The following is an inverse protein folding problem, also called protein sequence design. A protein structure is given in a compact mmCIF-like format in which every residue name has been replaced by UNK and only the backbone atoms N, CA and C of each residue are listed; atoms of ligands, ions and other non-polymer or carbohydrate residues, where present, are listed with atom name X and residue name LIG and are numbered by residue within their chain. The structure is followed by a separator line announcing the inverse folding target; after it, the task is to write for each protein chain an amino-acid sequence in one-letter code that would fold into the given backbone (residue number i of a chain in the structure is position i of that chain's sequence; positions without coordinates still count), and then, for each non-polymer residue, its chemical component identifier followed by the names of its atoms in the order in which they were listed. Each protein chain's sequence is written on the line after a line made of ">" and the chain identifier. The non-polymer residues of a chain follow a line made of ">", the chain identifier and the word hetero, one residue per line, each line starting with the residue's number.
data_IF_991267059130
#
_entry.id   IF_991267059130
#
_cell.length_a   1.000
_cell.length_b   1.000
_cell.length_c   1.000
_cell.angle_alpha   90.00
_cell.angle_beta   90.00
_cell.angle_gamma   90.00
#
_symmetry.space_group_name_H-M   'P 1'
#
loop_
_entity.id
_entity.type
_entity.pdbx_description
1 polymer ?
#
# COMPACT_ATOMS: atom_id res chain seq x y z
N UNK A 1 22.60 14.03 -28.90
CA UNK A 1 21.84 13.22 -28.01
C UNK A 1 20.53 14.08 -27.54
N UNK A 2 19.44 14.34 -28.12
CA UNK A 2 18.40 15.58 -27.24
C UNK A 2 18.26 15.79 -25.91
N UNK A 3 18.76 16.81 -25.26
CA UNK A 3 18.56 16.62 -23.61
C UNK A 3 16.46 16.88 -23.90
N UNK A 4 15.75 16.05 -23.73
CA UNK A 4 15.28 16.13 -23.30
C UNK A 4 14.80 15.96 -22.01
N UNK A 5 14.00 16.79 -21.68
CA UNK A 5 13.70 17.35 -19.76
C UNK A 5 13.48 16.19 -19.03
N UNK A 6 13.39 16.50 -17.74
CA UNK A 6 13.21 15.74 -16.25
C UNK A 6 12.29 15.11 -16.89
N UNK A 7 12.25 13.63 -16.32
CA UNK A 7 10.98 13.04 -16.17
C UNK A 7 9.87 13.97 -15.30
N UNK A 8 8.43 13.37 -15.94
CA UNK A 8 7.34 13.87 -15.43
C UNK A 8 6.05 12.95 -14.56
N UNK A 9 5.84 13.44 -13.62
CA UNK A 9 4.43 12.57 -13.03
C UNK A 9 3.33 13.55 -12.72
N UNK A 10 2.13 13.23 -13.11
CA UNK A 10 0.71 13.99 -12.71
C UNK A 10 0.18 12.82 -11.83
N UNK A 11 -0.35 13.11 -10.75
CA UNK A 11 -0.92 13.03 -9.85
C UNK A 11 -2.71 13.93 -9.58
N UNK A 12 -3.63 13.08 -9.87
CA UNK A 12 -5.09 13.22 -9.48
C UNK A 12 -5.33 12.95 -8.17
N UNK A 13 -5.90 13.63 -7.34
CA UNK A 13 -6.71 14.05 -6.35
C UNK A 13 -7.63 14.31 -6.42
N UNK A 14 -8.89 13.68 -5.68
CA UNK A 14 -10.62 14.09 -6.02
C UNK A 14 -10.36 14.32 -4.61
N UNK A 15 -10.96 15.61 -3.96
CA UNK A 15 -11.32 15.84 -2.73
C UNK A 15 -10.37 16.46 -1.58
N UNK A 16 -10.70 16.50 -0.41
CA UNK A 16 -9.87 16.93 0.26
C UNK A 16 -9.60 16.27 1.63
N UNK A 17 -9.40 14.89 1.79
CA UNK A 17 -8.55 13.64 2.57
C UNK A 17 -7.67 14.30 2.89
N UNK A 18 -7.74 14.27 4.06
CA UNK A 18 -6.13 14.95 4.94
C UNK A 18 -4.78 13.74 4.30
N UNK A 19 -5.28 12.39 4.70
CA UNK A 19 -4.49 11.43 4.66
C UNK A 19 -4.31 11.29 2.63
N UNK A 20 -4.90 11.67 1.64
CA UNK A 20 -4.60 11.90 0.54
C UNK A 20 -3.72 12.85 -0.02
N UNK A 21 -4.47 13.79 0.72
CA UNK A 21 -3.07 14.75 0.17
C UNK A 21 -1.73 15.20 0.83
N UNK A 22 -1.80 14.37 2.37
CA UNK A 22 -0.55 14.08 2.95
C UNK A 22 0.26 12.91 1.89
N UNK A 23 -0.38 12.12 1.25
CA UNK A 23 0.78 11.28 0.56
C UNK A 23 0.70 12.35 -0.76
N UNK A 24 0.22 12.66 -1.63
CA UNK A 24 0.33 13.29 -2.47
C UNK A 24 1.51 14.43 -2.64
N UNK A 25 1.11 14.89 -1.19
CA UNK A 25 2.54 16.17 -0.91
C UNK A 25 3.42 15.24 -0.89
N UNK A 26 3.78 14.18 -0.01
CA UNK A 26 5.37 13.50 -0.03
C UNK A 26 5.78 12.70 -1.40
N UNK A 27 4.99 12.45 -1.92
CA UNK A 27 5.01 11.97 -3.56
C UNK A 27 5.58 13.59 -4.72
N UNK A 28 5.11 14.44 -4.12
CA UNK A 28 5.83 15.43 -4.51
C UNK A 28 7.13 16.05 -4.54
N UNK A 29 7.25 16.01 -2.57
CA UNK A 29 8.46 16.22 -2.20
C UNK A 29 9.79 15.25 -2.86
N UNK A 30 9.56 13.85 -2.76
CA UNK A 30 10.07 13.18 -2.88
C UNK A 30 10.91 12.80 -5.03
N UNK A 31 9.66 13.09 -5.34
CA UNK A 31 10.08 13.77 -6.85
C UNK A 31 11.21 14.91 -7.17
N UNK A 32 10.76 16.15 -6.15
CA UNK A 32 11.43 17.24 -6.23
C UNK A 32 12.95 16.87 -6.03
N UNK A 33 13.45 16.02 -4.55
CA UNK A 33 14.30 15.63 -4.39
C UNK A 33 15.29 14.73 -5.49
N UNK A 34 14.41 13.93 -6.40
CA UNK A 34 15.36 13.42 -7.27
C UNK A 34 15.18 13.95 -8.60
N UNK A 35 14.83 14.94 -8.84
CA UNK A 35 14.45 15.43 -9.94
C UNK A 35 13.79 15.39 -11.24
N UNK A 36 12.20 14.68 -10.51
CA UNK A 36 11.44 14.86 -11.27
C UNK A 36 10.34 15.51 -11.05
N UNK A 37 10.24 16.22 -12.35
CA UNK A 37 8.67 17.25 -12.60
C UNK A 37 7.76 16.38 -11.58
N UNK A 38 6.95 17.38 -10.84
CA UNK A 38 5.52 16.61 -10.34
C UNK A 38 4.96 17.66 -10.73
N UNK A 39 3.43 17.28 -11.03
CA UNK A 39 2.21 17.84 -11.41
C UNK A 39 1.28 17.36 -10.30
N UNK A 40 0.50 18.10 -9.33
CA UNK A 40 -0.83 17.71 -8.71
C UNK A 40 -1.97 18.48 -9.33
N UNK A 41 -3.53 17.47 -10.06
CA UNK A 41 -4.69 18.32 -10.73
C UNK A 41 -5.30 17.81 -9.22
N UNK A 42 -6.13 18.74 -8.34
CA UNK A 42 -6.26 18.58 -8.00
C UNK A 42 -7.69 19.15 -8.31
N UNK A 43 -8.90 18.44 -7.56
CA UNK A 43 -10.22 18.00 -8.39
C UNK A 43 -11.54 18.10 -6.75
N UNK A 44 -12.53 18.95 -6.74
CA UNK A 44 -13.69 19.10 -5.89
C UNK A 44 -13.81 17.64 -5.35
N UNK A 45 -14.09 17.72 -4.21
CA UNK A 45 -14.93 16.57 -3.82
C UNK A 45 -16.33 15.78 -4.41
N UNK A 46 -16.76 16.67 -5.05
CA UNK A 46 -18.43 16.98 -5.47
C UNK A 46 -17.77 16.59 -6.93
N UNK A 47 -17.03 16.42 -7.75
CA UNK A 47 -16.25 16.78 -9.17
C UNK A 47 -17.43 14.96 -9.80
N UNK A 48 -18.28 15.66 -10.89
CA UNK A 48 -18.63 14.51 -11.57
C UNK A 48 -17.38 13.79 -12.49
N UNK A 49 -17.78 12.31 -12.69
CA UNK A 49 -16.77 11.52 -13.59
C UNK A 49 -16.38 12.19 -14.51
N UNK A 50 -17.39 12.89 -15.71
CA UNK A 50 -16.69 13.46 -16.39
C UNK A 50 -15.80 14.49 -16.28
N UNK A 51 -15.80 15.23 -15.33
CA UNK A 51 -14.78 15.94 -14.99
C UNK A 51 -13.67 15.47 -15.18
N UNK A 52 -13.51 14.27 -13.93
CA UNK A 52 -12.05 13.35 -14.17
C UNK A 52 -12.12 12.66 -14.96
N UNK A 53 -12.72 12.37 -16.00
CA UNK A 53 -12.57 11.00 -17.19
C UNK A 53 -11.77 12.55 -18.18
N UNK A 54 -12.25 13.56 -17.86
CA UNK A 54 -11.48 14.77 -19.09
C UNK A 54 -10.20 15.09 -18.57
N UNK A 55 -9.94 14.92 -17.31
CA UNK A 55 -8.35 15.38 -17.01
C UNK A 55 -7.23 14.38 -17.17
N UNK A 56 -7.95 12.97 -16.85
CA UNK A 56 -7.17 11.74 -16.85
C UNK A 56 -6.52 11.66 -18.81
N UNK A 57 -7.68 11.97 -19.46
CA UNK A 57 -7.30 11.94 -21.26
C UNK A 57 -6.44 12.75 -21.77
N UNK A 58 -6.92 14.18 -20.92
CA UNK A 58 -5.69 15.63 -20.82
C UNK A 58 -4.30 14.94 -20.73
N UNK A 59 -4.26 14.81 -19.69
CA UNK A 59 -2.55 13.86 -18.81
C UNK A 59 -2.25 12.79 -19.53
N UNK A 60 -3.00 11.66 -19.91
CA UNK A 60 -2.35 10.73 -20.91
C UNK A 60 -1.72 10.86 -22.11
N UNK A 61 -2.68 12.05 -22.89
CA UNK A 61 -2.10 12.91 -24.35
C UNK A 61 -0.84 13.62 -23.92
N UNK A 62 -0.57 13.82 -22.55
CA UNK A 62 0.58 15.10 -22.69
C UNK A 62 1.66 14.30 -22.57
N UNK A 63 2.74 14.85 -23.38
CA UNK A 63 4.03 13.90 -23.39
C UNK A 63 4.75 14.45 -22.20
N UNK A 64 5.09 15.89 -21.65
CA UNK A 64 5.78 16.24 -20.26
C UNK A 64 5.37 15.44 -19.19
N UNK A 65 4.44 14.22 -18.77
CA UNK A 65 3.84 13.28 -18.12
C UNK A 65 4.54 12.17 -18.72
N UNK A 66 5.23 11.28 -18.18
CA UNK A 66 5.69 10.02 -18.08
C UNK A 66 4.77 9.17 -17.14
N UNK A 67 4.27 9.49 -16.17
CA UNK A 67 3.52 8.99 -15.37
C UNK A 67 2.35 9.60 -14.60
N UNK A 68 1.18 8.92 -14.92
CA UNK A 68 -0.33 9.28 -14.45
C UNK A 68 -0.74 8.25 -13.35
N UNK A 69 -0.63 8.87 -12.15
CA UNK A 69 -1.45 8.31 -10.95
C UNK A 69 -2.86 9.11 -10.43
N UNK A 70 -3.59 8.10 -10.25
CA UNK A 70 -5.02 8.61 -9.29
C UNK A 70 -5.17 7.92 -7.94
N UNK A 71 -4.73 8.87 -6.87
CA UNK A 71 -5.16 9.25 -6.20
C UNK A 71 -6.39 8.52 -5.11
N UNK A 72 -5.72 7.47 -4.91
CA UNK A 72 -6.66 6.44 -4.08
C UNK A 72 -7.07 6.74 -2.48
N UNK A 73 -7.93 6.45 -1.90
CA UNK A 73 -9.90 6.56 -2.59
C UNK A 73 -10.51 6.94 -2.99
N UNK A 74 -10.70 7.12 -4.14
CA UNK A 74 -12.07 8.08 -4.86
C UNK A 74 -13.21 8.38 -4.30
N UNK A 75 -13.98 9.40 -4.10
CA UNK A 75 -14.88 9.82 -3.58
C UNK A 75 -16.35 8.98 -3.87
N UNK A 76 -16.95 8.22 -2.96
CA UNK A 76 -17.95 6.54 -3.36
C UNK A 76 -18.84 7.01 -4.54
N UNK A 77 -19.54 8.17 -5.16
CA UNK A 77 -20.11 8.50 -5.90
C UNK A 77 -19.24 8.19 -7.64
N UNK A 78 -17.90 7.98 -7.34
CA UNK A 78 -17.19 7.65 -8.74
C UNK A 78 -16.86 6.52 -8.75
N UNK A 79 -16.79 5.92 -9.87
CA UNK A 79 -16.97 4.46 -10.33
C UNK A 79 -15.09 4.55 -9.95
N UNK A 80 -14.65 3.72 -9.18
CA UNK A 80 -12.71 4.00 -9.12
C UNK A 80 -12.25 2.86 -9.82
N UNK A 81 -12.80 1.70 -10.21
CA UNK A 81 -12.21 1.03 -11.51
C UNK A 81 -12.28 1.06 -12.86
N UNK A 82 -13.69 1.97 -13.16
CA UNK A 82 -13.44 2.57 -14.24
C UNK A 82 -12.59 3.33 -14.57
N UNK A 83 -12.43 4.31 -13.58
CA UNK A 83 -11.04 5.58 -13.85
C UNK A 83 -9.95 4.70 -13.40
N UNK A 84 -9.56 3.90 -13.14
CA UNK A 84 -8.34 3.20 -13.28
C UNK A 84 -8.08 3.17 -14.54
N UNK A 85 -9.25 1.91 -15.23
CA UNK A 85 -8.90 1.49 -16.80
C UNK A 85 -8.32 2.96 -17.76
N UNK A 86 -8.75 3.85 -17.19
CA UNK A 86 -8.76 5.25 -18.02
C UNK A 86 -7.29 5.74 -17.85
N UNK A 87 -6.25 5.11 -17.54
CA UNK A 87 -5.14 5.81 -17.23
C UNK A 87 -4.32 4.85 -18.66
N UNK A 88 -3.54 5.38 -19.39
CA UNK A 88 -3.16 4.76 -20.39
C UNK A 88 -1.76 3.91 -19.51
N UNK A 89 -2.21 2.69 -19.91
CA UNK A 89 -0.93 1.20 -19.12
C UNK A 89 0.46 1.52 -19.03
N UNK A 90 0.98 2.63 -20.52
CA UNK A 90 1.84 2.81 -20.52
C UNK A 90 2.33 4.58 -19.58
N UNK A 91 1.33 4.39 -18.98
CA UNK A 91 1.68 5.85 -17.71
C UNK A 91 1.35 5.67 -16.46
N UNK A 92 0.48 4.62 -16.51
CA UNK A 92 0.07 4.12 -15.01
C UNK A 92 1.23 3.58 -13.88
N UNK A 93 1.95 4.26 -13.67
CA UNK A 93 3.17 4.57 -12.92
C UNK A 93 2.81 3.67 -11.77
N UNK A 94 1.40 3.71 -11.15
CA UNK A 94 0.69 2.89 -9.91
C UNK A 94 1.07 1.58 -10.37
N UNK A 95 0.70 1.11 -11.37
CA UNK A 95 0.68 0.06 -11.47
C UNK A 95 -0.52 -0.70 -11.53
N UNK A 96 -1.29 -0.19 -11.25
CA UNK A 96 -3.26 -0.67 -10.78
C UNK A 96 -4.09 -0.46 -12.16
N UNK A 97 -3.90 -0.35 -13.23
CA UNK A 97 -4.27 -0.79 -14.86
C UNK A 97 -4.40 -2.52 -14.94
N UNK A 98 -5.95 -2.58 -15.00
CA UNK A 98 -6.05 -4.17 -15.50
C UNK A 98 -4.93 -4.84 -16.29
N UNK A 99 -4.21 -3.98 -17.14
CA UNK A 99 -3.44 -4.81 -18.08
C UNK A 99 -2.25 -4.94 -17.43
N UNK A 100 -1.79 -4.07 -16.23
CA UNK A 100 -0.58 -4.67 -15.83
C UNK A 100 -0.86 -5.60 -14.45
N UNK A 101 -1.79 -5.29 -13.66
CA UNK A 101 -2.48 -6.49 -12.58
C UNK A 101 -3.24 -7.57 -13.56
N UNK A 102 -3.02 -7.75 -14.98
CA UNK A 102 -3.45 -9.21 -15.23
C UNK A 102 -2.00 -9.98 -15.68
N UNK A 103 -1.50 -8.72 -16.34
CA UNK A 103 0.18 -9.39 -16.51
C UNK A 103 0.96 -9.86 -15.60
N UNK A 104 0.50 -9.08 -14.17
CA UNK A 104 1.36 -9.61 -13.05
C UNK A 104 0.90 -10.96 -12.56
N UNK A 105 -0.40 -11.43 -12.63
CA UNK A 105 -1.15 -12.67 -12.28
C UNK A 105 -0.64 -13.57 -12.91
N UNK A 106 -0.34 -13.52 -14.25
CA UNK A 106 0.46 -14.14 -15.46
C UNK A 106 1.92 -14.92 -15.10
N UNK A 107 2.15 -16.20 -15.54
CA UNK A 107 3.24 -16.45 -15.41
C UNK A 107 4.30 -16.77 -16.75
N UNK A 108 5.14 -16.81 -16.71
CA UNK A 108 6.31 -16.56 -17.86
C UNK A 108 6.89 -15.46 -18.43
N UNK A 109 6.50 -15.19 -19.87
CA UNK A 109 6.81 -14.09 -20.46
C UNK A 109 6.29 -12.84 -20.39
N UNK A 110 4.81 -13.09 -20.12
CA UNK A 110 3.77 -11.90 -19.79
C UNK A 110 4.76 -11.47 -18.34
N UNK A 111 5.30 -9.56 -18.75
CA UNK A 111 5.54 -8.66 -17.64
C UNK A 111 4.47 -7.71 -17.68
N UNK A 112 4.29 -7.30 -16.00
CA UNK A 112 3.50 -6.14 -16.55
C UNK A 112 4.54 -4.88 -16.63
N UNK A 113 3.94 -3.49 -17.40
CA UNK A 113 4.96 -2.21 -17.66
C UNK A 113 4.98 -1.99 -16.49
N UNK A 114 4.04 -1.97 -15.85
CA UNK A 114 5.06 -1.40 -14.24
C UNK A 114 4.12 -2.23 -13.07
N UNK A 115 4.95 -2.64 -12.01
CA UNK A 115 4.40 -3.05 -11.02
C UNK A 115 4.05 -2.51 -9.92
N UNK A 116 2.81 -2.61 -9.04
CA UNK A 116 2.08 -2.35 -8.33
C UNK A 116 3.27 -1.47 -7.10
N UNK A 117 2.91 -0.36 -6.92
CA UNK A 117 4.04 -0.02 -5.59
C UNK A 117 4.26 -0.84 -4.60
N UNK A 118 3.04 -0.59 -4.03
CA UNK A 118 3.07 -1.17 -2.06
C UNK A 118 3.16 -2.14 -2.47
N UNK A 119 2.99 -3.19 -3.59
CA UNK A 119 3.16 -4.67 -3.19
C UNK A 119 5.27 -4.81 -3.57
N UNK A 120 5.55 -3.90 -4.21
CA UNK A 120 7.06 -4.08 -5.19
C UNK A 120 7.44 -3.53 -3.88
N UNK A 121 7.04 -2.27 -3.46
CA UNK A 121 7.63 -1.65 -1.58
C UNK A 121 8.03 -3.06 -0.77
N UNK A 122 6.68 -4.15 -0.48
CA UNK A 122 7.03 -4.69 0.68
C UNK A 122 8.28 -5.65 0.41
N UNK A 123 8.02 -6.47 -0.68
CA UNK A 123 9.17 -7.33 -1.32
C UNK A 123 10.50 -7.13 -1.37
N UNK A 124 10.48 -5.48 -2.22
CA UNK A 124 12.17 -4.96 -2.07
C UNK A 124 12.87 -4.97 -0.61
N UNK A 125 11.38 -4.67 0.57
CA UNK A 125 11.89 -3.83 1.73
C UNK A 125 12.05 -5.49 2.68
N UNK A 126 11.79 -6.43 2.39
CA UNK A 126 12.21 -7.91 2.25
C UNK A 126 13.43 -8.37 2.22
N UNK A 127 13.75 -8.12 1.11
CA UNK A 127 14.62 -8.15 0.36
C UNK A 127 15.95 -7.44 0.63
N UNK A 128 16.17 -6.49 1.42
CA UNK A 128 16.90 -5.58 1.65
C UNK A 128 17.62 -5.91 3.04
N UNK A 129 16.01 -6.18 3.91
CA UNK A 129 16.45 -6.71 5.41
C UNK A 129 16.98 -8.20 5.27
N UNK A 130 17.56 -8.58 4.46
CA UNK A 130 17.80 -10.18 4.25
C UNK A 130 16.55 -11.38 4.52
N UNK A 131 15.19 -10.93 4.55
CA UNK A 131 14.53 -11.87 4.82
C UNK A 131 14.34 -12.70 3.21
N UNK A 132 14.89 -13.84 3.72
CA UNK A 132 14.50 -15.07 2.60
C UNK A 132 13.43 -15.07 2.45
N UNK A 133 12.74 -15.12 1.02
CA UNK A 133 11.33 -15.68 0.69
C UNK A 133 11.34 -16.98 0.19
N UNK A 134 12.14 -17.38 -0.72
CA UNK A 134 12.45 -18.70 -0.78
C UNK A 134 12.10 -20.21 0.27
N UNK A 135 11.22 -20.94 -0.15
CA UNK A 135 10.93 -22.17 0.45
C UNK A 135 9.93 -21.81 1.63
N UNK A 136 9.66 -20.14 2.29
CA UNK A 136 8.62 -19.63 2.97
C UNK A 136 7.54 -19.94 3.21
N UNK A 137 6.60 -20.02 3.71
CA UNK A 137 5.31 -20.17 4.56
C UNK A 137 4.66 -19.06 4.49
N UNK A 138 3.91 -17.87 3.47
CA UNK A 138 3.62 -16.33 4.02
C UNK A 138 2.01 -16.65 3.70
N UNK A 139 1.31 -15.56 4.75
CA UNK A 139 0.07 -15.65 5.10
C UNK A 139 0.13 -13.99 4.43
N UNK A 140 -1.35 -13.96 3.38
CA UNK A 140 -1.22 -11.98 2.89
C UNK A 140 -2.81 -11.79 3.71
N UNK A 141 -3.15 -11.17 4.83
CA UNK A 141 -4.06 -10.81 5.27
C UNK A 141 -4.94 -9.61 4.49
N UNK A 142 -5.91 -9.74 3.39
CA UNK A 142 -6.29 -9.09 3.02
C UNK A 142 -6.55 -9.62 1.52
N UNK A 143 -7.63 -9.09 0.69
CA UNK A 143 -7.38 -9.79 -0.70
C UNK A 143 -7.38 -8.66 -1.66
N UNK A 144 -7.30 -7.58 -1.83
CA UNK A 144 -7.63 -6.29 -2.43
C UNK A 144 -6.89 -6.23 -3.62
N UNK A 145 -7.79 -5.96 -4.60
CA UNK A 145 -6.82 -6.17 -6.00
C UNK A 145 -5.69 -5.17 -6.16
N UNK A 146 -5.42 -3.95 -5.25
CA UNK A 146 -4.78 -3.32 -5.22
C UNK A 146 -3.44 -3.75 -4.59
N UNK A 147 -3.11 -4.31 -3.33
CA UNK A 147 -2.31 -4.37 -2.57
C UNK A 147 -2.51 -6.16 -2.36
N UNK A 148 -3.46 -6.79 -1.44
CA UNK A 148 -3.20 -8.30 -0.93
C UNK A 148 -3.23 -8.79 -2.36
N UNK A 149 -3.76 -9.40 -3.19
CA UNK A 149 -3.58 -9.96 -4.72
C UNK A 149 -2.14 -10.06 -5.37
N UNK A 150 -2.01 -8.83 -5.82
CA UNK A 150 -0.80 -7.97 -6.45
C UNK A 150 0.86 -8.70 -5.80
N UNK A 151 0.29 -8.33 -4.06
CA UNK A 151 1.64 -8.95 -3.62
C UNK A 151 1.44 -10.16 -3.53
N UNK A 152 0.61 -11.16 -3.23
CA UNK A 152 1.09 -12.54 -3.19
C UNK A 152 1.12 -13.24 -4.44
N UNK A 153 0.90 -12.37 -6.01
CA UNK A 153 1.53 -12.90 -6.98
C UNK A 153 3.18 -12.78 -6.94
N UNK A 154 3.28 -11.72 -6.71
CA UNK A 154 5.05 -11.50 -6.40
C UNK A 154 5.74 -12.33 -5.11
N UNK A 155 5.21 -12.85 -4.15
CA UNK A 155 5.64 -13.50 -3.41
C UNK A 155 5.57 -14.81 -3.83
N UNK A 156 5.24 -15.36 -4.79
CA UNK A 156 4.73 -16.80 -5.28
C UNK A 156 5.90 -16.45 -6.26
N UNK A 157 6.13 -15.67 -7.25
CA UNK A 157 7.42 -15.33 -8.31
C UNK A 157 8.60 -15.50 -7.69
N UNK A 158 8.71 -14.61 -6.22
CA UNK A 158 9.92 -14.84 -5.93
C UNK A 158 10.19 -16.03 -5.03
N UNK A 159 9.57 -17.17 -4.89
CA UNK A 159 10.15 -18.79 -4.59
C UNK A 159 9.60 -19.15 -3.35
N UNK A 160 8.63 -18.24 -2.66
CA UNK A 160 7.61 -18.79 -1.61
C UNK A 160 6.86 -20.29 -1.74
N UNK A 161 7.12 -20.92 -0.70
CA UNK A 161 6.77 -22.62 -0.78
C UNK A 161 5.26 -22.45 -0.51
N UNK A 162 4.24 -21.58 0.07
CA UNK A 162 3.15 -21.29 -0.24
C UNK A 162 3.11 -20.11 0.19
N UNK A 163 1.43 -19.32 -0.43
CA UNK A 163 0.62 -18.01 -0.09
C UNK A 163 -0.58 -17.99 0.26
N UNK A 164 -0.77 -17.48 1.37
CA UNK A 164 -2.06 -18.47 1.44
C UNK A 164 -2.76 -16.60 1.86
N UNK A 165 -3.67 -16.35 0.57
CA UNK A 165 -4.65 -15.04 1.16
C UNK A 165 -5.95 -15.43 1.39
N UNK A 166 -6.05 -14.21 2.59
CA UNK A 166 -6.77 -14.58 3.91
C UNK A 166 -7.71 -13.42 3.28
N UNK A 167 -9.41 -13.54 3.11
CA UNK A 167 -10.61 -12.63 2.99
C UNK A 167 -10.46 -11.58 3.97
N UNK A 168 -10.15 -10.24 3.50
CA UNK A 168 -10.40 -8.68 4.68
C UNK A 168 -11.68 -8.96 5.28
N UNK A 169 -13.03 -9.20 4.23
CA UNK A 169 -14.35 -9.08 5.12
C UNK A 169 -13.94 -10.07 6.44
N UNK A 170 -13.72 -11.35 6.42
CA UNK A 170 -13.81 -12.28 7.72
C UNK A 170 -12.55 -11.92 8.97
N UNK A 171 -11.81 -10.94 8.01
CA UNK A 171 -10.76 -10.36 9.41
C UNK A 171 -11.44 -8.99 10.21
N UNK A 172 -11.97 -8.29 9.17
CA UNK A 172 -12.76 -7.05 10.05
C UNK A 172 -14.11 -7.42 10.40
N UNK A 173 -14.63 -9.00 10.12
CA UNK A 173 -15.80 -9.36 11.59
C UNK A 173 -15.31 -10.09 12.22
N UNK A 174 -14.09 -10.36 12.77
CA UNK A 174 -13.69 -10.31 13.63
C UNK A 174 -13.34 -9.27 14.60
N UNK A 175 -13.04 -8.52 14.44
CA UNK A 175 -13.10 -7.46 15.33
C UNK A 175 -14.04 -6.77 15.88
N UNK A 176 -15.08 -6.58 14.74
CA UNK A 176 -16.13 -6.72 15.13
C UNK A 176 -17.28 -7.14 16.04
N UNK A 177 -16.78 -8.58 15.96
CA UNK A 177 -17.40 -9.52 17.23
C UNK A 177 -16.54 -9.66 18.81
N UNK A 178 -15.94 -8.78 18.60
CA UNK A 178 -15.30 -8.65 19.80
C UNK A 178 -14.48 -10.15 20.17
N UNK A 179 -14.27 -10.96 19.22
CA UNK A 179 -14.22 -12.46 19.43
C UNK A 179 -14.61 -13.20 20.56
N UNK A 180 -16.12 -12.68 20.52
CA UNK A 180 -16.92 -13.49 21.59
C UNK A 180 -17.61 -15.00 20.51
N UNK A 181 -16.74 -16.13 21.66
CA UNK A 181 -16.55 -17.40 21.06
C UNK A 181 -18.22 -18.23 20.73
N UNK A 182 -19.40 -17.37 21.52
CA UNK A 182 -20.46 -17.60 20.97
C UNK A 182 -21.59 -17.83 20.32
N UNK A 183 -20.18 -16.87 18.93
CA UNK A 183 -21.27 -17.27 17.69
C UNK A 183 -21.22 -18.85 17.21
N UNK A 184 -21.53 -18.38 16.31
CA UNK A 184 -22.12 -19.96 15.61
C UNK A 184 -20.92 -21.02 15.11
N UNK A 185 -21.08 -22.64 15.53
CA UNK A 185 -20.15 -23.26 14.77
C UNK A 185 -19.66 -23.56 13.75
N UNK A 186 -20.15 -22.15 12.58
CA UNK A 186 -19.25 -22.29 11.46
C UNK A 186 -18.39 -20.94 11.65
N UNK A 187 -18.85 -19.87 12.56
CA UNK A 187 -18.04 -18.85 12.39
C UNK A 187 -16.56 -19.25 13.62
N UNK A 188 -16.68 -19.73 14.51
CA UNK A 188 -15.53 -20.76 15.06
C UNK A 188 -14.82 -21.80 14.23
N UNK A 189 -15.36 -22.81 13.29
CA UNK A 189 -14.73 -23.10 12.56
C UNK A 189 -13.44 -22.86 11.25
N UNK A 190 -14.82 -21.42 10.80
CA UNK A 190 -13.85 -20.63 9.74
C UNK A 190 -12.44 -19.74 10.59
N UNK A 191 -13.01 -19.24 12.21
CA UNK A 191 -12.18 -18.18 12.68
C UNK A 191 -10.72 -19.59 13.01
N UNK A 192 -10.81 -20.53 13.77
CA UNK A 192 -9.93 -21.48 13.80
C UNK A 192 -9.00 -21.90 12.62
N UNK A 193 -9.77 -22.10 11.44
CA UNK A 193 -8.64 -22.06 10.03
C UNK A 193 -7.78 -21.34 9.84
N UNK A 194 -8.94 -19.90 9.73
CA UNK A 194 -7.54 -18.44 9.38
C UNK A 194 -6.73 -18.66 10.43
N UNK A 195 -7.05 -18.34 11.89
CA UNK A 195 -5.93 -18.22 12.60
C UNK A 195 -4.68 -19.21 12.94
N UNK A 196 -4.80 -21.10 12.31
CA UNK A 196 -4.35 -21.76 12.30
C UNK A 196 -3.63 -21.59 10.91
N UNK A 197 -3.88 -20.95 9.84
CA UNK A 197 -3.13 -20.18 8.13
C UNK A 197 -2.33 -19.35 9.15
N UNK A 198 -2.33 -18.37 9.53
CA UNK A 198 -2.00 -16.99 9.96
C UNK A 198 -0.70 -17.26 11.19
N UNK A 199 -0.49 -18.33 12.40
CA UNK A 199 0.25 -19.06 13.12
C UNK A 199 1.37 -19.79 12.65
N UNK A 200 0.80 -20.69 11.16
CA UNK A 200 1.85 -21.13 10.85
C UNK A 200 2.60 -20.93 9.48
N UNK A 201 2.50 -19.10 9.32
CA UNK A 201 3.46 -18.34 8.29
C UNK A 201 4.80 -17.83 8.50
N UNK A 202 5.51 -18.00 8.07
CA UNK A 202 6.98 -17.55 8.54
C UNK A 202 6.96 -15.84 8.10
N UNK A 203 6.46 -15.55 7.72
CA UNK A 203 5.47 -14.18 6.69
C UNK A 203 4.78 -13.70 6.90
N UNK A 204 3.99 -12.37 7.44
CA UNK A 204 2.92 -12.32 7.55
C UNK A 204 2.86 -10.68 6.93
N UNK A 205 2.32 -10.79 5.54
CA UNK A 205 1.64 -9.18 5.07
C UNK A 205 0.38 -8.42 5.18
N UNK A 206 0.48 -7.54 5.86
CA UNK A 206 -0.88 -6.82 6.38
C UNK A 206 -1.58 -5.98 5.81
N UNK A 207 -2.79 -6.12 5.16
CA UNK A 207 -3.45 -5.19 4.09
C UNK A 207 -4.86 -5.49 4.54
N UNK A 208 -5.15 -5.47 5.29
CA UNK A 208 -6.50 -5.85 5.93
C UNK A 208 -7.25 -4.05 5.64
N UNK A 209 -6.81 -2.98 5.73
CA UNK A 209 -7.67 -1.55 6.36
C UNK A 209 -8.27 -1.71 7.35
N UNK A 210 -8.11 -2.22 8.44
CA UNK A 210 -8.61 -2.13 9.92
C UNK A 210 -7.64 -2.18 10.70
N UNK A 211 -7.72 -0.76 11.54
CA UNK A 211 -7.06 -0.73 12.40
C UNK A 211 -6.59 -1.66 13.67
N UNK A 212 -5.37 -2.48 14.08
CA UNK A 212 -4.80 -3.47 15.22
C UNK A 212 -5.60 -4.21 15.28
N UNK A 213 -6.26 -4.98 14.22
CA UNK A 213 -6.67 -6.29 13.61
C UNK A 213 -5.83 -7.32 14.02
N UNK A 214 -4.81 -7.48 13.75
CA UNK A 214 -3.99 -8.66 14.18
C UNK A 214 -3.10 -8.69 14.89
N UNK A 215 -3.47 -9.56 16.20
CA UNK A 215 -2.98 -9.55 17.71
C UNK A 215 -1.70 -10.71 17.59
N UNK A 216 -0.92 -10.59 18.76
CA UNK A 216 -0.04 -11.33 19.38
C UNK A 216 -0.62 -13.01 19.20
N UNK A 217 -1.66 -13.19 19.82
CA UNK A 217 -1.84 -14.63 19.07
C UNK A 217 -1.87 -15.46 18.03
N UNK A 218 -2.25 -14.25 16.93
CA UNK A 218 -2.32 -14.87 15.74
C UNK A 218 -1.02 -15.23 14.83
N UNK A 219 0.28 -14.59 15.91
CA UNK A 219 1.62 -14.56 15.17
C UNK A 219 2.42 -16.02 15.35
N UNK A 220 3.35 -16.49 14.64
CA UNK A 220 4.13 -17.36 15.05
C UNK A 220 5.44 -16.98 15.42
N UNK A 221 5.64 -17.11 16.71
CA UNK A 221 7.04 -16.64 17.41
C UNK A 221 8.13 -17.30 16.21
N UNK A 222 8.69 -15.80 15.98
CA UNK A 222 9.54 -15.15 14.97
C UNK A 222 9.52 -15.09 13.81
N UNK A 223 8.72 -15.02 13.56
CA UNK A 223 7.81 -14.33 12.30
C UNK A 223 8.52 -13.28 11.41
N UNK A 224 8.60 -13.10 10.72
CA UNK A 224 8.98 -11.08 9.96
C UNK A 224 7.27 -11.06 10.06
N UNK A 225 6.61 -9.66 9.79
CA UNK A 225 5.36 -8.93 9.55
C UNK A 225 5.79 -7.83 8.98
N UNK A 226 4.84 -7.79 7.89
CA UNK A 226 5.01 -6.51 6.92
C UNK A 226 3.44 -5.88 7.40
N UNK A 227 3.23 -4.49 8.00
CA UNK A 227 2.40 -4.05 7.85
C UNK A 227 1.96 -2.94 7.05
N UNK A 228 1.11 -2.93 5.66
CA UNK A 228 0.74 -1.87 5.07
C UNK A 228 -0.52 -1.43 5.24
N UNK A 229 -1.36 -1.78 6.28
CA UNK A 229 -2.72 -1.17 6.94
C UNK A 229 -2.20 0.37 7.15
N UNK A 230 -2.74 1.41 7.01
CA UNK A 230 -2.90 2.66 7.16
C UNK A 230 -4.17 3.34 7.62
N UNK A 231 -4.27 3.09 8.83
CA UNK A 231 -5.39 3.36 9.66
C UNK A 231 -5.92 4.92 10.47
N UNK A 232 -6.94 6.13 10.08
CA UNK A 232 -6.68 6.91 11.23
C UNK A 232 -7.64 6.62 11.70
N UNK A 233 -6.90 7.17 13.32
CA UNK A 233 -7.57 6.79 14.54
C UNK A 233 -7.97 8.10 15.15
N UNK A 234 -8.69 8.78 15.50
CA UNK A 234 -9.26 10.16 16.16
C UNK A 234 -8.09 9.55 17.82
N UNK A 235 -7.40 10.88 17.89
CA UNK A 235 -6.82 10.97 19.18
C UNK A 235 -7.53 10.61 20.75
N UNK A 236 -8.79 11.12 20.56
CA UNK A 236 -9.52 10.70 21.78
C UNK A 236 -10.06 9.32 21.75
N UNK A 237 -10.12 8.60 21.19
CA UNK A 237 -10.28 7.11 21.04
C UNK A 237 -9.35 6.28 22.30
N UNK A 238 -10.15 5.49 22.58
CA UNK A 238 -9.50 4.60 24.19
C UNK A 238 -8.34 3.25 23.27
N UNK A 239 -8.16 3.90 21.76
CA UNK A 239 -7.13 2.68 20.70
C UNK A 239 -6.05 3.62 20.92
N UNK A 240 -6.63 5.25 20.84
CA UNK A 240 -5.11 6.24 20.91
C UNK A 240 -4.74 6.75 22.04
N UNK A 241 -4.88 5.83 23.08
CA UNK A 241 -4.45 6.05 24.64
C UNK A 241 -3.33 5.25 24.73
N UNK A 242 -3.34 3.58 24.18
CA UNK A 242 -2.02 2.66 24.41
C UNK A 242 -1.25 2.72 23.60
N UNK A 243 -1.08 3.87 22.29
CA UNK A 243 0.41 4.56 21.98
C UNK A 243 1.24 5.21 22.83
N UNK A 244 1.90 4.72 23.11
CA UNK A 244 3.40 5.60 24.18
C UNK A 244 3.46 6.66 22.78
N UNK A 245 3.59 7.90 23.12
CA UNK A 245 3.55 9.02 22.17
C UNK A 245 5.44 9.04 21.95
N UNK A 246 6.11 8.32 23.03
CA UNK A 246 7.50 8.28 22.97
C UNK A 246 7.87 7.48 21.98
N UNK A 247 7.41 6.37 21.66
CA UNK A 247 8.16 5.31 20.76
C UNK A 247 7.56 5.55 19.32
N UNK A 248 7.30 6.48 18.79
CA UNK A 248 7.66 6.90 17.43
C UNK A 248 8.86 7.68 17.31
N UNK A 249 9.77 8.10 17.69
CA UNK A 249 10.75 8.95 17.49
C UNK A 249 12.20 8.28 17.19
N UNK A 250 11.72 7.23 16.48
CA UNK A 250 13.11 6.89 15.62
C UNK A 250 13.95 8.09 15.00
N UNK A 251 15.33 8.23 15.60
CA UNK A 251 16.59 8.95 15.61
C UNK A 251 17.07 8.16 14.91
N UNK A 252 16.48 8.13 13.58
CA UNK A 252 17.52 7.79 11.96
C UNK A 252 17.98 8.78 11.30
N UNK A 253 19.41 9.55 10.59
CA UNK A 253 19.40 10.54 9.61
C UNK A 253 18.33 10.38 8.37
N UNK A 254 17.62 10.82 8.83
CA UNK A 254 16.36 11.23 7.40
C UNK A 254 14.91 10.94 8.13
N UNK A 255 14.63 10.85 9.46
CA UNK A 255 13.74 10.92 9.84
C UNK A 255 12.63 11.84 9.81
N UNK A 256 11.62 11.58 9.26
CA UNK A 256 10.83 13.24 8.91
C UNK A 256 10.46 13.22 10.58
N UNK A 257 10.24 14.44 10.33
CA UNK A 257 10.04 15.41 12.05
C UNK A 257 8.37 15.99 11.90
N UNK A 258 7.64 14.47 12.06
CA UNK A 258 6.23 14.83 12.28
C UNK A 258 5.33 15.46 12.87
N UNK A 259 6.39 16.19 14.04
CA UNK A 259 5.60 17.33 14.81
C UNK A 259 5.61 18.84 14.26
N UNK A 260 5.95 18.65 12.75
CA UNK A 260 5.95 19.93 12.56
C UNK A 260 4.35 19.97 11.37
N UNK A 261 3.63 18.99 11.17
CA UNK A 261 2.53 19.17 10.68
C UNK A 261 1.50 19.32 11.34
N UNK A 262 0.76 19.91 10.39
CA UNK A 262 -1.02 21.00 10.94
C UNK A 262 -0.92 19.53 11.81
N UNK A 263 -1.93 20.15 13.33
CA UNK A 263 -2.58 19.19 14.10
C UNK A 263 -3.73 18.38 13.62
N UNK A 264 -3.15 17.13 12.95
CA UNK A 264 -5.05 16.42 12.27
C UNK A 264 -4.95 16.15 13.96
N UNK A 265 -6.38 16.02 14.18
CA UNK A 265 -7.36 15.57 15.38
C UNK A 265 -7.17 13.82 15.05
N UNK A 266 -6.11 12.93 14.65
CA UNK A 266 -6.16 11.97 14.30
C UNK A 266 -4.74 11.08 14.54
N UNK A 267 -4.44 10.27 14.43
CA UNK A 267 -2.87 8.97 14.85
C UNK A 267 -3.16 8.50 13.39
N UNK A 268 -1.87 8.23 12.86
CA UNK A 268 -2.03 6.95 11.92
C UNK A 268 -1.32 5.66 12.73
N UNK A 269 -2.28 4.77 12.35
CA UNK A 269 -1.91 3.54 12.72
C UNK A 269 -1.90 2.29 12.03
N UNK A 270 -1.65 1.45 12.28
CA UNK A 270 -1.37 -0.58 11.49
C UNK A 270 -2.87 -1.10 12.07
N UNK A 271 -2.61 -1.84 10.79
CA UNK A 271 -3.45 -3.35 11.09
C UNK A 271 -2.89 -4.32 12.20
N UNK A 272 -1.41 -4.14 12.30
CA UNK A 272 -0.99 -4.76 13.25
C UNK A 272 -0.82 -4.11 14.87
N UNK A 273 -1.17 -4.88 15.90
CA UNK A 273 -1.62 -4.72 17.01
C UNK A 273 0.32 -4.39 17.38
N UNK A 274 1.15 -3.26 17.21
CA UNK A 274 2.30 -3.31 17.10
C UNK A 274 3.13 -3.69 18.21
N UNK A 275 2.41 -2.92 19.40
CA UNK A 275 3.38 -2.82 20.69
C UNK A 275 3.33 -5.19 21.05
N UNK A 276 1.89 -5.12 21.12
CA UNK A 276 1.77 -6.81 21.63
C UNK A 276 2.52 -7.82 20.69
N UNK A 277 2.36 -7.53 19.49
CA UNK A 277 3.32 -7.84 18.56
C UNK A 277 4.64 -8.33 17.74
N UNK A 278 5.05 -6.80 18.47
CA UNK A 278 6.40 -7.12 18.86
C UNK A 278 7.52 -7.94 19.99
N UNK A 279 6.17 -8.20 20.91
CA UNK A 279 7.11 -9.17 21.55
C UNK A 279 7.77 -10.50 21.07
N UNK A 280 6.78 -11.11 20.12
CA UNK A 280 6.48 -12.61 19.18
C UNK A 280 7.37 -12.06 17.69
N UNK A 281 6.98 -11.41 17.03
CA UNK A 281 7.76 -10.94 15.89
C UNK A 281 9.41 -10.95 15.56
N UNK A 282 9.99 -11.55 14.37
CA UNK A 282 11.58 -11.37 14.67
C UNK A 282 11.75 -10.11 13.60
N UNK A 283 10.73 -9.28 13.09
CA UNK A 283 11.35 -8.34 12.53
C UNK A 283 9.79 -7.66 11.88
N UNK A 284 9.48 -6.27 12.25
CA UNK A 284 8.06 -5.98 11.70
C UNK A 284 8.43 -4.10 11.35
N UNK A 285 7.49 -3.81 10.17
CA UNK A 285 7.85 -2.81 9.58
C UNK A 285 6.83 -1.90 10.84
N UNK A 286 7.49 -0.67 10.60
CA UNK A 286 6.54 0.62 11.91
C UNK A 286 5.52 0.89 10.76
N UNK A 287 4.67 1.50 11.58
CA UNK A 287 3.03 2.64 10.85
C UNK A 287 3.20 3.31 11.93
N UNK A 288 3.33 4.87 10.93
CA UNK A 288 4.07 5.01 10.02
C UNK A 288 5.60 4.83 9.59
N UNK A 289 6.34 4.91 8.53
CA UNK A 289 7.74 4.97 8.31
C UNK A 289 8.12 3.80 7.61
N UNK A 290 7.40 2.78 7.55
CA UNK A 290 7.47 1.29 6.67
C UNK A 290 7.10 1.39 5.31
N UNK A 291 6.06 0.46 4.99
CA UNK A 291 6.31 0.52 3.78
C UNK A 291 5.54 1.75 3.01
N UNK A 292 5.29 2.81 3.70
CA UNK A 292 4.63 4.40 2.58
C UNK A 292 6.24 4.62 2.21
N UNK A 293 7.10 5.00 2.64
CA UNK A 293 8.37 5.35 2.19
C UNK A 293 8.42 4.40 0.64
N UNK A 294 8.32 3.41 0.76
CA UNK A 294 9.00 2.10 -0.49
C UNK A 294 8.06 2.12 -1.42
N UNK A 295 6.79 2.70 -1.12
CA UNK A 295 5.42 2.81 -2.24
C UNK A 295 6.10 3.66 -3.10
N UNK A 296 6.57 5.05 -2.20
CA UNK A 296 6.41 6.03 -2.81
C UNK A 296 8.60 5.93 -4.20
N UNK A 297 9.56 5.36 -3.24
CA UNK A 297 10.33 4.92 -3.94
C UNK A 297 10.11 3.65 -5.07
N UNK A 298 9.21 2.61 -5.37
CA UNK A 298 8.87 2.50 -6.10
C UNK A 298 8.26 3.71 -6.97
N UNK A 299 7.25 4.32 -6.76
CA UNK A 299 6.85 4.97 -7.53
C UNK A 299 7.46 5.70 -8.65
N UNK A 300 8.86 6.88 -7.74
CA UNK A 300 9.73 7.00 -8.40
C UNK A 300 10.54 6.24 -9.57
N UNK A 301 10.99 4.91 -8.99
CA UNK A 301 11.21 3.97 -10.36
C UNK A 301 10.94 3.45 -11.10
N UNK A 302 9.01 3.38 -11.15
CA UNK A 302 8.26 3.71 -12.30
C UNK A 302 8.33 4.63 -13.19
N UNK A 303 8.33 5.39 -12.54
CA UNK A 303 8.05 7.25 -13.13
C UNK A 303 9.03 7.25 -14.57
N UNK A 304 10.73 6.72 -13.85
CA UNK A 304 11.86 7.02 -14.01
C UNK A 304 12.02 5.95 -15.60
N UNK A 305 11.20 4.81 -14.84
CA UNK A 305 11.33 3.44 -16.22
C UNK A 305 10.48 4.04 -17.48
N UNK A 306 9.25 4.87 -16.67
CA UNK A 306 8.23 5.17 -17.97
C UNK A 306 8.95 6.51 -18.53
N UNK A 307 9.84 7.41 -18.31
CA UNK A 307 10.57 8.23 -19.22
C UNK A 307 11.53 7.30 -19.99
N UNK A 308 12.25 6.46 -19.52
CA UNK A 308 13.18 5.76 -20.19
C UNK A 308 12.46 5.15 -21.34
N UNK A 309 11.58 4.62 -21.46
CA UNK A 309 10.68 3.35 -22.33
C UNK A 309 10.03 4.16 -23.55
N UNK A 310 9.37 5.13 -23.33
CA UNK A 310 9.15 6.73 -23.64
C UNK A 310 10.47 7.39 -24.80
N UNK A 311 11.43 7.00 -24.72
CA UNK A 311 12.70 7.52 -25.00
C UNK A 311 13.11 8.73 -24.69
N UNK A 312 12.67 9.25 -23.23
CA UNK A 312 13.34 10.49 -23.00
C UNK A 312 14.59 10.67 -22.00
N UNK A 313 15.08 8.96 -22.06
CA UNK A 313 16.55 8.86 -20.88
C UNK A 313 17.15 7.99 -21.93
#
# INVERSE_FOLDING_TARGET
>A
IKHMGPPGLAAVVIGDRPDSLLYVRRKGEACEEVGIRFHLERLPSDADEDMVVHVLRKLNSDNRFHGVLLQLPVPAHLNESRLLELINPMKDVDGLHPYNVGRLAMRGTWRPTFMPCAPLGCVELLWRENVDIRGRSIAVLGDSNVVGMPISWLLRDSGASTVSVVHGYWLKTLKQNNLNPKSSVAEDFITQNLLKTVNNADIIISAIGCAEVVKRDWIKMGATVIDVGINPIPWDSHEAIACDRTACTGKGPGAFDYRRQPKFDYQVVGDVAAEEVSHVANAMTPVPGGIGPMTIAALLSNTYLGASRQGYL
#
